data_IF_457336298698
#
_entry.id   IF_457336298698
#
_cell.length_a   1.000
_cell.length_b   1.000
_cell.length_c   1.000
_cell.angle_alpha   90.00
_cell.angle_beta   90.00
_cell.angle_gamma   90.00
#
_symmetry.space_group_name_H-M   'P 1'
#
loop_
_entity.id
_entity.type
_entity.pdbx_description
1 polymer ?
#
# COMPACT_ATOMS: atom_id res chain seq x y z
N UNK A 1 1.83 -8.67 -8.57
CA UNK A 1 0.75 -8.56 -6.91
C UNK A 1 -0.39 -8.61 -7.06
N UNK A 2 -0.96 -9.13 -6.23
CA UNK A 2 -2.18 -9.00 -6.04
C UNK A 2 -2.64 -8.81 -4.07
N UNK A 3 -3.85 -8.66 -4.03
CA UNK A 3 -4.28 -8.35 -3.13
C UNK A 3 -4.17 -9.72 -1.59
N UNK A 4 -3.96 -10.82 -2.49
CA UNK A 4 -4.04 -12.47 -1.72
C UNK A 4 -1.99 -11.96 -1.79
N UNK A 5 -1.21 -11.45 -2.06
CA UNK A 5 0.05 -11.50 -1.83
C UNK A 5 0.53 -11.40 -0.57
N UNK A 6 1.63 -12.28 -0.47
CA UNK A 6 2.49 -11.65 1.04
C UNK A 6 3.39 -10.06 0.84
N UNK A 7 2.75 -9.44 1.61
CA UNK A 7 4.26 -8.42 1.99
C UNK A 7 5.54 -8.53 2.22
N UNK A 8 6.33 -8.21 1.38
CA UNK A 8 7.52 -9.01 1.40
C UNK A 8 8.72 -8.09 2.01
N UNK A 9 7.81 -7.02 2.40
CA UNK A 9 9.05 -5.95 3.41
C UNK A 9 8.56 -4.84 4.32
N UNK A 10 9.25 -4.83 5.15
CA UNK A 10 8.78 -3.45 6.11
C UNK A 10 8.13 -4.27 7.17
N UNK A 11 7.30 -3.00 7.99
CA UNK A 11 6.86 -3.40 9.26
C UNK A 11 5.55 -4.44 9.31
N UNK A 12 4.82 -4.52 8.07
CA UNK A 12 3.68 -5.31 7.60
C UNK A 12 4.35 -6.81 7.10
N UNK A 13 5.17 -7.11 7.22
CA UNK A 13 6.35 -7.70 6.21
C UNK A 13 5.51 -9.05 6.92
N UNK A 14 4.92 -10.41 6.05
CA UNK A 14 4.31 -11.53 6.27
C UNK A 14 2.49 -11.09 6.27
N UNK A 15 2.14 -10.35 6.08
CA UNK A 15 0.78 -9.79 6.21
C UNK A 15 0.04 -10.07 4.61
N UNK A 16 -0.33 -10.05 3.97
CA UNK A 16 -1.82 -10.19 2.93
C UNK A 16 -1.95 -8.51 2.20
N UNK A 17 -1.38 -8.20 1.35
CA UNK A 17 -1.36 -6.93 0.55
C UNK A 17 -2.90 -6.28 1.41
N UNK A 18 -4.22 -6.90 0.70
CA UNK A 18 -5.16 -6.53 1.53
C UNK A 18 -5.17 -5.83 2.97
N UNK A 19 -4.46 -6.61 3.68
CA UNK A 19 -4.33 -6.25 5.26
C UNK A 19 -3.76 -4.95 5.60
N UNK A 20 -2.78 -4.32 4.49
CA UNK A 20 -2.11 -3.76 4.57
C UNK A 20 -2.61 -2.29 4.66
N UNK A 21 -2.61 -1.30 5.79
CA UNK A 21 -3.27 -0.01 5.04
C UNK A 21 -2.68 1.06 4.20
N UNK A 22 -3.74 1.55 3.60
CA UNK A 22 -3.52 2.24 2.18
C UNK A 22 -2.53 3.25 2.59
N UNK A 23 -2.67 3.92 3.97
CA UNK A 23 -1.46 5.06 4.09
C UNK A 23 -0.12 4.47 4.52
N UNK A 24 0.33 3.19 4.84
CA UNK A 24 1.44 3.02 4.90
C UNK A 24 1.80 2.62 3.63
N UNK A 25 1.52 1.64 2.84
CA UNK A 25 1.49 1.49 1.07
C UNK A 25 1.80 2.94 0.60
N UNK A 26 0.87 3.83 0.55
CA UNK A 26 1.15 5.36 0.18
C UNK A 26 2.65 5.65 0.85
N UNK A 27 3.14 5.70 2.03
CA UNK A 27 4.34 6.19 2.94
C UNK A 27 5.49 5.60 2.30
N UNK A 28 5.29 4.34 2.26
CA UNK A 28 6.33 3.32 1.85
C UNK A 28 6.75 3.39 -0.07
N UNK A 29 5.61 4.25 -0.99
CA UNK A 29 5.32 4.73 -2.27
C UNK A 29 6.39 5.55 -2.53
N UNK A 30 6.25 6.55 -1.52
CA UNK A 30 7.12 8.13 -1.60
C UNK A 30 8.53 7.98 -0.68
N UNK A 31 8.46 7.23 0.30
CA UNK A 31 9.60 7.23 1.21
C UNK A 31 10.85 5.84 1.28
N UNK A 32 9.66 4.81 0.99
CA UNK A 32 10.58 3.40 0.99
C UNK A 32 11.21 3.38 -0.07
N UNK A 33 12.24 2.61 -0.26
CA UNK A 33 12.94 2.13 -1.56
C UNK A 33 12.49 0.83 -1.93
N UNK A 34 11.54 0.50 -2.29
CA UNK A 34 10.57 -0.61 -2.65
C UNK A 34 11.15 -0.53 -4.57
N UNK A 35 10.57 -1.37 -5.14
CA UNK A 35 11.54 -2.04 -6.49
C UNK A 35 10.70 -3.08 -6.67
N UNK A 36 10.54 -3.20 -8.40
CA UNK A 36 10.07 -4.69 -8.91
C UNK A 36 8.18 -4.43 -8.99
N UNK A 37 7.92 -5.78 -8.75
CA UNK A 37 6.44 -5.96 -8.55
C UNK A 37 5.64 -4.98 -7.48
N UNK A 38 6.38 -5.51 -6.29
CA UNK A 38 5.72 -3.93 -5.31
C UNK A 38 5.81 -2.92 -5.44
N UNK A 39 6.65 -2.52 -6.04
CA UNK A 39 6.57 -0.72 -6.44
C UNK A 39 5.21 -0.19 -7.50
N UNK A 40 4.83 -1.30 -8.51
CA UNK A 40 4.28 -1.32 -9.04
C UNK A 40 2.90 -1.80 -8.96
N UNK A 41 2.50 -2.69 -8.35
CA UNK A 41 1.56 -2.80 -7.57
C UNK A 41 0.83 -1.82 -6.69
N UNK A 42 1.80 -0.92 -5.79
CA UNK A 42 1.27 0.25 -5.18
C UNK A 42 1.06 1.29 -5.98
N UNK A 43 1.71 1.43 -7.24
CA UNK A 43 1.59 2.61 -8.37
C UNK A 43 0.58 2.57 -8.73
N UNK A 44 -0.28 1.14 -9.54
CA UNK A 44 -1.07 0.82 -10.32
C UNK A 44 -2.24 1.02 -9.37
N UNK A 45 -2.34 0.83 -8.07
CA UNK A 45 -2.81 1.17 -6.77
C UNK A 45 -3.29 2.67 -6.37
N UNK A 46 -2.02 3.64 -6.53
CA UNK A 46 -2.25 4.54 -6.01
C UNK A 46 -3.10 5.62 -5.92
N UNK A 47 -4.43 5.71 -7.29
CA UNK A 47 -5.36 6.50 -7.21
C UNK A 47 -6.33 5.89 -5.99
N UNK A 48 -6.39 4.71 -5.58
CA UNK A 48 -7.57 4.16 -5.00
C UNK A 48 -6.78 4.04 -3.39
N UNK A 49 -5.76 4.13 -3.57
CA UNK A 49 -5.47 4.56 -1.69
C UNK A 49 -5.15 5.51 -1.50
N UNK A 50 -4.84 6.55 -2.38
CA UNK A 50 -5.04 8.07 -1.84
C UNK A 50 -6.99 8.67 -1.50
N UNK A 51 -7.48 7.91 -2.52
CA UNK A 51 -9.24 8.17 -2.12
C UNK A 51 -9.49 7.63 -1.02
N UNK A 52 -9.14 6.18 -0.57
CA UNK A 52 -9.58 5.74 0.62
C UNK A 52 -8.77 6.62 2.28
N UNK A 53 -7.68 7.03 2.31
CA UNK A 53 -6.88 7.94 2.81
C UNK A 53 -8.15 9.40 3.01
N UNK A 54 -8.49 9.36 1.82
CA UNK A 54 -9.15 10.80 1.92
C UNK A 54 -10.41 10.83 2.50
N UNK A 55 -10.99 9.69 2.02
CA UNK A 55 -12.79 9.11 2.84
C UNK A 55 -12.71 8.60 4.23
N UNK A 56 -11.76 7.95 3.87
CA UNK A 56 -11.25 7.97 6.05
C UNK A 56 -11.38 9.19 6.73
N UNK A 57 -10.14 10.32 6.26
CA UNK A 57 -10.01 11.85 6.74
C UNK A 57 -11.54 12.50 6.93
N UNK A 58 -12.68 12.28 6.17
CA UNK A 58 -13.62 13.32 5.65
C UNK A 58 -14.73 12.16 6.96
N UNK A 59 -14.52 10.92 7.24
CA UNK A 59 -15.24 10.19 8.32
C UNK A 59 -15.16 10.60 9.64
N UNK A 60 -14.02 11.12 9.78
CA UNK A 60 -13.74 11.68 11.27
C UNK A 60 -14.23 12.66 11.88
#
# INVERSE_FOLDING_TARGET
MTDESIMPIGKYKGEKMANVPSGYLLWLYENGNIYGDLKKYIADNLDVLKSEIEYKNKSK
#
